data_IF_017252067871
#
_entry.id   IF_017252067871
#
_cell.length_a   1.000
_cell.length_b   1.000
_cell.length_c   1.000
_cell.angle_alpha   90.00
_cell.angle_beta   90.00
_cell.angle_gamma   90.00
#
_symmetry.space_group_name_H-M   'P 1'
#
loop_
_entity.id
_entity.type
_entity.pdbx_description
1 polymer ?
#
# COMPACT_ATOMS: atom_id res chain seq x y z
N UNK A 1 -7.03 0.98 -20.68
CA UNK A 1 -6.18 -0.45 -20.46
C UNK A 1 -6.06 -1.10 -18.29
N UNK A 2 -7.25 -1.61 -17.98
CA UNK A 2 -6.90 -2.05 -17.06
C UNK A 2 -6.22 -3.39 -16.80
N UNK A 3 -4.79 -3.52 -16.66
CA UNK A 3 -3.91 -4.55 -16.29
C UNK A 3 -3.62 -5.51 -15.57
N UNK A 4 -4.82 -5.12 -14.38
CA UNK A 4 -5.33 -6.00 -13.16
C UNK A 4 -6.50 -6.04 -12.49
N UNK A 5 -7.23 -7.19 -12.49
CA UNK A 5 -8.64 -6.97 -11.69
C UNK A 5 -8.77 -7.18 -10.38
N UNK A 6 -7.50 -5.93 -9.50
CA UNK A 6 -6.60 -5.97 -8.80
C UNK A 6 -7.80 -5.29 -7.66
N UNK A 7 -8.12 -5.77 -6.90
CA UNK A 7 -8.89 -5.66 -5.33
C UNK A 7 -8.36 -4.89 -4.06
N UNK A 8 -7.19 -5.34 -3.98
CA UNK A 8 -6.68 -5.42 -2.77
C UNK A 8 -5.07 -5.00 -2.70
N UNK A 9 -4.65 -3.78 -2.98
CA UNK A 9 -2.92 -3.29 -2.99
C UNK A 9 -2.39 -3.26 -1.65
N UNK A 10 -1.22 -3.63 -1.76
CA UNK A 10 -0.44 -3.05 -0.44
C UNK A 10 0.41 -2.45 -1.29
N UNK A 11 1.23 -0.94 -0.64
CA UNK A 11 2.16 -0.06 -1.19
C UNK A 11 3.29 -0.08 0.27
N UNK A 12 4.42 0.34 0.17
CA UNK A 12 5.62 0.30 0.29
C UNK A 12 6.21 1.35 0.25
N UNK A 13 6.10 2.45 0.95
CA UNK A 13 6.51 3.74 0.59
C UNK A 13 5.37 4.76 0.22
N UNK A 14 4.50 5.65 0.71
CA UNK A 14 3.24 6.56 0.41
C UNK A 14 3.92 7.70 0.56
N UNK A 15 4.65 8.42 0.94
CA UNK A 15 5.42 9.72 0.30
C UNK A 15 4.56 10.58 0.40
N UNK A 16 4.01 11.41 -0.77
CA UNK A 16 2.84 12.22 -0.66
C UNK A 16 1.68 11.25 -1.05
N UNK A 17 1.40 10.43 -1.01
CA UNK A 17 0.08 9.65 -1.25
C UNK A 17 -0.04 9.88 -2.94
N UNK A 18 0.69 9.90 -3.80
CA UNK A 18 0.24 10.18 -5.00
C UNK A 18 0.39 9.49 -6.04
N UNK A 19 0.80 7.66 -5.68
CA UNK A 19 0.47 6.35 -6.38
C UNK A 19 -0.41 5.96 -5.74
N UNK A 20 -0.41 6.31 -4.65
CA UNK A 20 -1.76 5.61 -3.77
C UNK A 20 -2.84 6.10 -4.37
N UNK A 21 -3.35 7.71 -4.63
CA UNK A 21 -4.66 8.09 -5.40
C UNK A 21 -4.56 7.58 -6.26
N UNK A 22 -3.33 7.04 -7.22
CA UNK A 22 -3.64 6.57 -8.97
C UNK A 22 -4.54 5.26 -8.48
N UNK A 23 -3.43 4.56 -7.97
CA UNK A 23 -3.98 3.26 -7.32
C UNK A 23 -5.33 3.08 -7.57
N UNK A 24 -5.85 3.49 -6.14
CA UNK A 24 -6.89 3.81 -5.28
C UNK A 24 -7.60 4.37 -6.31
N UNK A 25 -8.08 5.36 -7.34
CA UNK A 25 -9.03 5.66 -8.38
C UNK A 25 -8.91 4.28 -9.69
N UNK A 26 -7.88 3.59 -9.62
CA UNK A 26 -8.06 2.57 -10.82
C UNK A 26 -8.82 1.32 -10.46
N UNK A 27 -8.73 1.14 -8.92
CA UNK A 27 -9.53 -0.30 -8.27
C UNK A 27 -11.05 0.17 -8.62
N UNK A 28 -11.63 -1.25 -8.49
CA UNK A 28 -13.23 -1.16 -8.81
C UNK A 28 -13.96 -0.71 -6.98
N UNK A 29 -15.08 0.13 -7.29
CA UNK A 29 -15.47 0.52 -5.96
C UNK A 29 -15.09 -0.19 -4.39
N UNK A 30 -15.30 -1.37 -4.38
CA UNK A 30 -15.14 -1.90 -3.54
C UNK A 30 -13.87 -2.36 -3.10
N UNK A 31 -12.77 -2.11 -4.14
CA UNK A 31 -11.20 -2.07 -3.78
C UNK A 31 -10.80 -1.24 -2.74
N UNK A 32 -9.59 -1.48 -1.81
CA UNK A 32 -8.81 -1.20 -0.70
C UNK A 32 -7.67 -1.03 -1.14
N UNK A 33 -6.82 0.11 -0.36
CA UNK A 33 -5.34 0.13 -1.02
C UNK A 33 -4.67 0.19 0.70
N UNK A 34 -3.74 -0.52 1.01
CA UNK A 34 -3.15 -0.10 2.25
C UNK A 34 -1.44 0.40 2.13
N UNK A 35 -1.52 1.24 2.36
CA UNK A 35 0.33 2.36 2.30
C UNK A 35 0.58 2.14 3.57
N UNK A 36 2.05 1.92 3.34
CA UNK A 36 3.01 2.08 4.73
C UNK A 36 4.13 3.25 4.48
N UNK A 37 3.64 4.27 5.40
CA UNK A 37 4.99 5.25 5.21
C UNK A 37 5.44 5.42 6.83
N UNK A 38 6.95 5.62 6.52
CA UNK A 38 7.87 5.27 7.95
C UNK A 38 8.11 6.91 8.43
N UNK A 39 8.25 7.80 8.07
CA UNK A 39 8.43 9.00 8.22
C UNK A 39 6.79 10.16 8.44
N UNK A 40 6.77 10.28 9.90
CA UNK A 40 5.20 11.24 10.50
C UNK A 40 4.88 12.65 9.31
N UNK A 41 6.28 13.21 9.18
CA UNK A 41 6.01 14.34 8.09
C UNK A 41 4.90 13.77 6.66
N UNK A 42 5.54 13.46 5.99
CA UNK A 42 5.16 12.68 4.51
C UNK A 42 3.84 12.03 5.05
N UNK A 43 3.74 10.79 6.47
CA UNK A 43 2.12 10.80 6.38
C UNK A 43 0.96 11.18 7.13
N UNK A 44 1.72 12.70 7.47
CA UNK A 44 0.82 13.79 7.40
C UNK A 44 0.26 14.58 5.79
N UNK A 45 1.50 14.57 4.88
CA UNK A 45 0.99 15.32 4.01
C UNK A 45 0.14 13.90 2.95
N UNK A 46 0.26 12.81 3.39
CA UNK A 46 0.10 11.80 2.74
C UNK A 46 -1.78 11.87 2.47
N UNK A 47 -1.98 11.73 4.49
CA UNK A 47 -2.88 11.77 4.98
C UNK A 47 -4.16 13.15 4.36
N UNK A 48 -3.66 13.99 4.32
CA UNK A 48 -4.15 15.43 3.78
C UNK A 48 -4.22 15.34 2.04
N UNK A 49 -3.34 15.02 1.27
CA UNK A 49 -3.88 14.49 0.13
C UNK A 49 -5.30 13.03 -0.10
N UNK A 50 -4.78 12.10 0.32
CA UNK A 50 -5.60 11.22 0.64
C UNK A 50 -7.26 11.65 0.75
N UNK A 51 -7.10 12.54 2.20
CA UNK A 51 -8.62 13.31 2.02
C UNK A 51 -9.26 14.68 1.13
N UNK A 52 -8.08 15.23 0.51
CA UNK A 52 -8.42 16.30 -0.82
C UNK A 52 -9.04 15.49 -2.04
N UNK A 53 -8.23 13.93 -2.45
CA UNK A 53 -8.80 13.05 -3.02
C UNK A 53 -10.31 12.18 -2.84
N UNK A 54 -10.76 12.44 -2.05
CA UNK A 54 -12.01 11.84 -1.31
C UNK A 54 -12.00 10.67 -1.51
N UNK A 55 -10.49 10.07 -0.62
CA UNK A 55 -10.29 8.18 -0.94
C UNK A 55 -10.51 7.57 0.66
N UNK A 56 -10.17 8.53 1.70
CA UNK A 56 -10.99 7.87 2.86
C UNK A 56 -11.25 7.04 3.35
N UNK A 57 -12.14 6.28 2.65
CA UNK A 57 -12.77 4.80 2.37
C UNK A 57 -12.45 4.27 1.99
N UNK A 58 -10.87 4.39 0.88
CA UNK A 58 -10.38 3.47 0.15
C UNK A 58 -9.39 3.31 0.52
N UNK A 59 -8.48 4.30 1.01
CA UNK A 59 -7.23 3.95 1.15
C UNK A 59 -6.62 4.29 2.81
N UNK A 60 -6.28 3.42 3.45
CA UNK A 60 -5.70 3.23 4.45
C UNK A 60 -3.88 3.20 4.74
N UNK A 61 -4.03 4.36 5.53
CA UNK A 61 -2.35 4.78 5.77
C UNK A 61 -2.54 4.45 7.28
N UNK A 62 -0.79 3.15 6.73
CA UNK A 62 -0.33 2.94 8.51
C UNK A 62 1.02 3.43 8.74
N UNK A 63 1.01 4.46 9.45
CA UNK A 63 2.32 4.82 9.73
C UNK A 63 3.29 4.21 10.85
N UNK A 64 5.07 3.72 10.34
CA UNK A 64 5.56 3.19 11.01
C UNK A 64 6.49 2.27 9.92
N UNK A 65 7.82 1.81 10.67
CA UNK A 65 8.58 1.06 9.82
C UNK A 65 8.13 0.13 8.96
N UNK A 66 7.98 0.01 7.62
CA UNK A 66 7.52 -0.87 6.91
C UNK A 66 7.54 -2.28 7.22
N UNK A 67 8.82 -2.74 7.85
CA UNK A 67 9.29 -4.01 8.14
C UNK A 67 8.45 -4.47 9.57
N UNK A 68 8.02 -3.49 10.44
CA UNK A 68 7.70 -3.68 11.75
C UNK A 68 6.25 -3.74 11.18
N UNK A 69 5.32 -3.04 10.63
CA UNK A 69 4.16 -3.11 10.07
C UNK A 69 3.82 -4.48 9.33
N UNK A 70 4.91 -5.04 8.56
CA UNK A 70 4.79 -6.12 7.71
C UNK A 70 4.55 -7.41 8.51
N UNK A 71 5.78 -7.10 10.06
CA UNK A 71 5.48 -8.37 11.17
C UNK A 71 4.64 -8.82 11.88
N UNK A 72 4.01 -7.65 11.69
CA UNK A 72 2.38 -7.26 12.37
C UNK A 72 1.00 -7.50 11.60
N UNK A 73 1.22 -7.95 10.70
CA UNK A 73 0.37 -7.79 9.83
C UNK A 73 -0.41 -9.15 10.17
N UNK A 74 -0.82 -9.55 11.03
CA UNK A 74 -1.33 -11.15 10.58
C UNK A 74 -2.73 -11.20 10.12
N UNK A 75 -3.62 -11.95 10.09
CA UNK A 75 -4.79 -12.45 9.57
C UNK A 75 -5.27 -11.25 8.21
N UNK A 76 -4.39 -10.72 7.32
CA UNK A 76 -4.81 -9.89 6.44
C UNK A 76 -5.07 -10.96 5.05
N UNK A 77 -6.17 -10.60 4.88
CA UNK A 77 -6.57 -11.48 3.30
C UNK A 77 -5.11 -10.86 2.41
N UNK A 78 -4.74 -11.81 1.29
CA UNK A 78 -3.77 -11.98 0.60
C UNK A 78 -3.84 -10.39 -0.45
N UNK A 79 -2.93 -10.13 -0.96
CA UNK A 79 -2.99 -8.98 -2.38
C UNK A 79 -2.94 -9.33 -3.74
N UNK A 80 -3.56 -8.37 -4.49
CA UNK A 80 -3.41 -8.85 -5.51
C UNK A 80 -2.38 -8.41 -6.32
N UNK A 81 -2.21 -6.98 -5.52
CA UNK A 81 -0.71 -6.18 -6.43
C UNK A 81 -0.56 -5.48 -5.13
N UNK A 82 1.85 -6.03 -5.02
CA UNK A 82 1.93 -5.16 -4.19
C UNK A 82 2.95 -4.02 -5.01
N UNK A 83 3.59 -2.86 -4.48
CA UNK A 83 4.15 -2.27 -4.50
C UNK A 83 4.77 -1.87 -4.18
N UNK A 84 6.30 -2.08 -4.42
CA UNK A 84 7.60 -1.51 -3.18
C UNK A 84 8.37 -0.49 -4.02
N UNK A 85 8.14 0.77 -3.22
CA UNK A 85 8.82 2.27 -4.01
C UNK A 85 9.63 2.81 -2.37
N UNK A 86 10.29 1.99 -1.53
CA UNK A 86 10.48 2.24 -0.52
C UNK A 86 12.27 2.73 -0.28
N UNK A 87 13.29 2.22 0.57
CA UNK A 87 13.99 2.08 0.57
C UNK A 87 14.98 1.13 -0.41
N UNK A 88 16.02 1.09 -1.13
CA UNK A 88 16.56 0.01 -1.80
C UNK A 88 17.44 -1.05 -0.84
N UNK A 89 18.24 -0.93 0.17
CA UNK A 89 18.60 -1.81 0.94
C UNK A 89 17.67 -2.88 1.18
N UNK A 90 16.08 -2.40 2.11
CA UNK A 90 15.51 -3.74 2.29
C UNK A 90 14.82 -3.99 1.45
N UNK A 91 14.71 -3.78 0.15
CA UNK A 91 14.00 -4.78 -0.87
C UNK A 91 13.68 -5.95 -1.24
N UNK A 92 14.56 -6.57 -0.62
CA UNK A 92 14.80 -8.24 -0.39
C UNK A 92 13.59 -8.61 0.67
N UNK A 93 13.81 -8.17 1.46
CA UNK A 93 12.71 -7.82 3.10
C UNK A 93 11.44 -7.96 2.18
N UNK A 94 11.04 -6.89 1.85
CA UNK A 94 10.10 -6.20 1.23
C UNK A 94 9.97 -7.17 0.67
N UNK A 95 10.53 -8.16 -0.56
CA UNK A 95 10.60 -9.00 -1.59
C UNK A 95 10.17 -10.04 -0.77
N UNK A 96 10.47 -10.76 0.07
CA UNK A 96 9.93 -11.89 1.21
C UNK A 96 8.64 -11.40 1.15
N UNK A 97 8.27 -10.42 2.29
CA UNK A 97 6.73 -10.00 2.54
C UNK A 97 5.87 -10.09 1.58
N UNK A 98 6.31 -9.63 0.69
CA UNK A 98 5.39 -9.55 -0.35
C UNK A 98 5.43 -10.61 -1.00
N UNK A 99 6.01 -11.83 -1.34
CA UNK A 99 5.68 -13.27 -1.62
C UNK A 99 4.78 -13.38 -0.62
N UNK A 100 5.31 -13.70 0.93
CA UNK A 100 4.20 -14.06 2.12
C UNK A 100 2.71 -13.66 1.74
N UNK A 101 2.87 -12.47 1.61
CA UNK A 101 1.15 -11.79 1.65
C UNK A 101 0.69 -11.96 -0.29
N UNK A 102 1.69 -12.31 -1.31
CA UNK A 102 0.59 -12.16 -2.32
C UNK A 102 -0.16 -13.17 -2.77
N UNK A 103 -1.16 -13.37 -3.27
CA UNK A 103 -2.48 -14.42 -3.56
C UNK A 103 -1.39 -15.38 -4.46
N UNK A 104 -1.09 -16.66 -3.73
CA UNK A 104 -0.51 -18.16 -4.72
C UNK A 104 -1.07 -17.98 -6.20
N UNK A 105 -0.32 -17.83 -7.31
CA UNK A 105 -1.05 -17.55 -8.58
C UNK A 105 -1.59 -16.84 -9.53
N UNK A 106 -0.74 -16.09 -9.40
CA UNK A 106 -1.01 -14.68 -10.12
C UNK A 106 -0.25 -14.13 -10.81
#
# INVERSE_FOLDING_TARGET
MRITQARRILEIGTLGAYSAIWMARALPADGKLITLEADPGHAGVARQNIRLAGLNERIELIEGPALNTLENFADVQPFDLIFIDADKPNNPRYLEWALHYSRPGR
#
